data_IF_279009350632
#
_entry.id   IF_279009350632
#
_cell.length_a   1.000
_cell.length_b   1.000
_cell.length_c   1.000
_cell.angle_alpha   90.00
_cell.angle_beta   90.00
_cell.angle_gamma   90.00
#
_symmetry.space_group_name_H-M   'P 1'
#
loop_
_entity.id
_entity.type
_entity.pdbx_description
1 polymer ?
#
# COMPACT_ATOMS: atom_id res chain seq x y z
N UNK A 1 -2.39 -4.19 -12.56
CA UNK A 1 -3.05 -3.69 -10.88
C UNK A 1 -3.94 -3.79 -10.78
N UNK A 2 -5.04 -3.96 -11.09
CA UNK A 2 -6.37 -3.23 -10.53
C UNK A 2 -6.84 -5.10 -10.32
N UNK A 3 -6.65 -5.95 -11.24
CA UNK A 3 -6.64 -7.40 -10.75
C UNK A 3 -5.84 -7.43 -9.83
N UNK A 4 -4.72 -7.29 -9.55
CA UNK A 4 -3.82 -7.83 -8.16
C UNK A 4 -4.48 -7.18 -6.88
N UNK A 5 -5.12 -5.63 -6.73
CA UNK A 5 -5.94 -5.50 -5.74
C UNK A 5 -7.12 -5.89 -5.30
N UNK A 6 -7.45 -6.67 -6.75
CA UNK A 6 -9.00 -7.59 -5.95
C UNK A 6 -8.36 -8.99 -5.88
N UNK A 7 -7.35 -9.27 -6.10
CA UNK A 7 -6.78 -10.74 -5.61
C UNK A 7 -6.29 -10.64 -4.02
N UNK A 8 -5.92 -9.23 -4.02
CA UNK A 8 -5.56 -9.13 -2.27
C UNK A 8 -6.51 -8.41 -1.53
N UNK A 9 -7.59 -8.17 -2.31
CA UNK A 9 -8.87 -7.89 -1.29
C UNK A 9 -9.50 -8.95 -0.90
N UNK A 10 -9.74 -10.09 -1.93
CA UNK A 10 -10.31 -11.60 -1.86
C UNK A 10 -9.29 -12.51 -0.69
N UNK A 11 -8.11 -12.14 -0.92
CA UNK A 11 -7.15 -13.29 0.08
C UNK A 11 -7.12 -12.89 1.70
N UNK A 12 -7.01 -11.13 1.75
CA UNK A 12 -6.97 -10.62 2.76
C UNK A 12 -8.92 -11.26 3.82
N UNK A 13 -9.36 -10.58 3.14
CA UNK A 13 -10.78 -11.05 3.73
C UNK A 13 -10.68 -12.51 4.13
N UNK A 14 -10.37 -13.51 3.21
CA UNK A 14 -10.60 -15.20 3.86
C UNK A 14 -9.51 -15.27 4.50
N UNK A 15 -8.07 -15.00 4.72
CA UNK A 15 -7.14 -14.92 5.63
C UNK A 15 -7.71 -14.38 7.09
N UNK A 16 -8.59 -13.24 7.36
CA UNK A 16 -9.00 -12.68 8.36
C UNK A 16 -9.85 -13.20 8.87
N UNK A 17 -10.65 -14.16 8.03
CA UNK A 17 -11.54 -15.16 8.76
C UNK A 17 -11.27 -16.67 9.42
N UNK A 18 -10.11 -16.70 8.52
CA UNK A 18 -9.28 -17.50 9.93
C UNK A 18 -8.34 -17.71 10.90
N UNK A 19 -7.74 -16.63 10.63
CA UNK A 19 -7.09 -15.96 11.49
C UNK A 19 -7.91 -15.24 12.85
N UNK A 20 -9.16 -14.40 12.90
CA UNK A 20 -9.69 -13.67 13.26
C UNK A 20 -11.23 -14.26 13.19
N UNK A 21 -11.53 -15.69 13.61
CA UNK A 21 -12.92 -16.09 13.08
C UNK A 21 -13.59 -15.58 14.17
N UNK A 22 -13.90 -14.91 15.20
CA UNK A 22 -14.62 -13.79 16.29
C UNK A 22 -14.81 -12.62 14.96
N UNK A 23 -16.23 -12.46 14.54
CA UNK A 23 -16.12 -11.30 14.09
C UNK A 23 -16.15 -10.28 14.89
N UNK A 24 -16.57 -10.04 16.12
CA UNK A 24 -16.70 -8.75 17.08
C UNK A 24 -15.23 -8.18 17.48
N UNK A 25 -13.94 -8.79 17.05
CA UNK A 25 -13.25 -8.45 16.74
C UNK A 25 -12.35 -8.52 15.34
N UNK A 26 -13.25 -8.43 14.11
CA UNK A 26 -12.51 -7.94 12.49
C UNK A 26 -13.05 -6.18 12.48
N UNK A 27 -12.40 -5.37 13.60
CA UNK A 27 -13.20 -4.23 13.19
C UNK A 27 -12.11 -2.94 12.71
N UNK A 28 -12.38 -2.80 11.52
CA UNK A 28 -11.69 -2.10 10.39
C UNK A 28 -10.97 -0.84 10.76
N UNK A 29 -10.74 -0.27 12.23
CA UNK A 29 -10.51 0.42 12.54
C UNK A 29 -8.96 0.73 12.24
N UNK A 30 -8.58 2.25 11.95
CA UNK A 30 -7.37 2.64 11.45
C UNK A 30 -6.07 2.29 12.60
N UNK A 31 -5.67 1.87 13.76
CA UNK A 31 -4.49 1.68 14.33
C UNK A 31 -4.35 0.32 13.85
N UNK A 32 -3.58 0.26 13.23
CA UNK A 32 -2.90 -1.09 11.90
C UNK A 32 -1.85 -1.66 13.10
N UNK A 33 -2.60 -2.11 13.59
CA UNK A 33 -1.53 -3.44 14.87
C UNK A 33 -2.21 -4.34 14.46
N UNK A 34 -2.38 -5.70 13.94
CA UNK A 34 -3.22 -7.01 13.72
C UNK A 34 -2.57 -7.87 14.50
N UNK A 35 -1.22 -7.69 15.12
CA UNK A 35 -0.31 -8.86 15.58
C UNK A 35 -0.80 -7.95 17.37
N UNK A 36 -1.02 -9.22 17.94
CA UNK A 36 -1.42 -9.27 19.77
C UNK A 36 -0.01 -9.05 20.19
N UNK A 37 0.06 -7.90 20.74
CA UNK A 37 1.08 -8.04 21.74
C UNK A 37 1.69 -9.17 22.01
N UNK A 38 2.88 -8.84 22.49
CA UNK A 38 4.50 -10.19 23.02
C UNK A 38 3.68 -10.87 24.12
N UNK A 39 3.58 -12.22 24.28
CA UNK A 39 3.26 -12.85 25.32
C UNK A 39 1.27 -13.12 25.14
N UNK A 40 0.46 -12.09 24.25
CA UNK A 40 -0.75 -12.18 24.07
C UNK A 40 -1.67 -12.38 23.33
N UNK A 41 -0.85 -13.36 22.58
CA UNK A 41 -1.16 -14.40 21.40
C UNK A 41 -2.25 -15.65 22.00
N UNK A 42 -3.56 -15.63 21.28
CA UNK A 42 -4.05 -16.93 21.92
C UNK A 42 -3.24 -18.52 22.64
N UNK A 43 -2.63 -18.72 21.51
CA UNK A 43 -1.79 -19.74 21.38
C UNK A 43 -0.73 -19.93 22.49
N UNK A 44 0.49 -18.52 22.53
CA UNK A 44 1.23 -18.41 23.61
C UNK A 44 0.01 -18.37 25.07
N UNK A 45 -0.68 -18.00 25.26
CA UNK A 45 -1.69 -17.61 26.75
C UNK A 45 -2.24 -19.19 26.55
N UNK A 46 -2.71 -20.26 25.94
CA UNK A 46 -3.04 -21.94 26.81
C UNK A 46 -1.41 -22.22 26.85
N UNK A 47 -0.75 -22.15 26.04
CA UNK A 47 0.72 -22.75 25.97
C UNK A 47 1.81 -22.56 27.37
N UNK A 48 1.19 -21.36 27.70
CA UNK A 48 1.61 -20.61 29.30
C UNK A 48 0.91 -21.06 30.36
N UNK A 49 -0.62 -21.39 30.43
CA UNK A 49 -1.31 -22.11 30.88
C UNK A 49 -1.37 -23.57 31.22
N UNK A 50 -0.71 -24.17 30.29
CA UNK A 50 -0.38 -25.10 30.16
C UNK A 50 0.52 -25.98 31.07
N UNK A 51 1.88 -24.80 31.11
CA UNK A 51 2.73 -24.91 31.51
C UNK A 51 2.47 -24.44 33.37
N UNK A 52 1.46 -24.16 33.76
CA UNK A 52 1.38 -23.53 35.16
C UNK A 52 0.84 -24.93 36.21
N UNK A 53 1.28 -25.02 37.30
CA UNK A 53 1.22 -26.25 38.60
C UNK A 53 -0.35 -26.95 38.47
N UNK A 54 -1.36 -26.34 38.07
CA UNK A 54 -2.78 -27.36 37.64
C UNK A 54 -3.00 -28.36 36.78
N UNK A 55 -1.75 -28.09 35.73
CA UNK A 55 -1.80 -29.39 34.60
C UNK A 55 -0.40 -30.56 34.66
N UNK A 56 -0.07 -30.39 36.19
CA UNK A 56 1.39 -31.30 35.93
C UNK A 56 1.45 -32.87 35.67
N UNK A 57 0.33 -33.26 35.99
CA UNK A 57 -0.11 -34.63 35.57
C UNK A 57 -0.56 -34.97 34.01
N UNK A 58 -0.58 -33.83 33.62
CA UNK A 58 -1.20 -33.64 31.79
C UNK A 58 -0.44 -34.99 31.01
N UNK A 59 -1.09 -35.82 30.77
CA UNK A 59 -0.29 -37.01 29.58
C UNK A 59 -0.18 -35.76 28.74
N UNK A 60 1.21 -36.12 27.91
CA UNK A 60 1.41 -35.52 26.58
C UNK A 60 1.86 -33.85 26.93
N UNK A 61 1.80 -32.81 28.08
CA UNK A 61 2.17 -31.87 28.31
C UNK A 61 2.92 -30.83 27.44
N UNK A 62 4.25 -31.40 27.69
CA UNK A 62 5.29 -31.04 27.08
C UNK A 62 4.95 -30.89 25.59
N UNK A 63 4.83 -31.81 24.79
CA UNK A 63 4.16 -32.31 23.09
C UNK A 63 3.30 -31.14 23.18
N UNK A 64 2.16 -30.78 24.03
CA UNK A 64 1.36 -30.17 23.33
C UNK A 64 0.95 -28.40 23.85
N UNK A 65 2.49 -28.33 24.98
CA UNK A 65 2.97 -26.61 24.82
C UNK A 65 3.67 -26.93 23.45
N UNK A 66 4.89 -27.23 22.98
CA UNK A 66 5.27 -27.29 21.47
C UNK A 66 4.49 -26.71 20.85
N UNK A 67 3.40 -27.98 20.82
CA UNK A 67 2.58 -27.68 19.34
C UNK A 67 1.52 -26.12 19.38
N UNK A 68 1.63 -25.72 20.92
CA UNK A 68 0.66 -24.38 20.84
C UNK A 68 1.82 -23.17 20.35
N UNK A 69 3.22 -23.32 20.86
CA UNK A 69 4.03 -21.94 20.63
C UNK A 69 4.57 -22.26 19.55
N UNK A 70 4.08 -23.26 18.44
CA UNK A 70 4.61 -23.46 16.86
C UNK A 70 3.27 -22.62 16.40
N UNK A 71 2.07 -22.88 16.57
CA UNK A 71 0.83 -22.09 16.28
C UNK A 71 1.08 -20.79 16.52
N UNK A 72 1.47 -20.46 17.71
CA UNK A 72 1.56 -18.89 18.40
C UNK A 72 2.50 -18.15 17.08
N UNK A 73 3.63 -18.86 16.70
CA UNK A 73 4.71 -18.17 15.59
C UNK A 73 3.49 -18.13 14.03
N UNK A 74 3.36 -19.37 13.86
CA UNK A 74 2.44 -18.74 12.77
C UNK A 74 1.27 -18.40 12.49
N UNK A 75 0.82 -17.96 13.64
CA UNK A 75 -0.22 -16.56 13.44
C UNK A 75 0.14 -15.73 13.78
N UNK A 76 1.17 -15.28 14.41
CA UNK A 76 1.73 -14.00 14.42
C UNK A 76 2.17 -13.90 13.20
N UNK A 77 3.19 -14.59 12.08
CA UNK A 77 3.17 -14.35 10.80
C UNK A 77 2.18 -14.17 10.02
N UNK A 78 1.35 -14.60 10.17
CA UNK A 78 0.00 -14.83 9.30
C UNK A 78 -0.51 -13.56 9.54
N UNK A 79 -0.74 -12.72 10.97
CA UNK A 79 -1.09 -11.43 11.12
C UNK A 79 -0.45 -10.42 10.34
N UNK A 80 1.01 -10.57 11.00
CA UNK A 80 2.08 -9.77 10.19
C UNK A 80 1.89 -9.54 8.43
N UNK A 81 1.38 -10.77 7.80
CA UNK A 81 1.01 -10.95 6.58
C UNK A 81 -0.33 -9.88 5.98
N UNK A 82 -0.90 -10.68 6.58
CA UNK A 82 -2.72 -10.06 6.42
C UNK A 82 -2.14 -8.07 6.71
N UNK A 83 -1.37 -7.75 7.73
CA UNK A 83 -1.60 -6.14 7.85
C UNK A 83 -0.87 -5.79 6.64
N UNK A 84 0.52 -6.43 6.29
CA UNK A 84 0.97 -5.96 5.06
C UNK A 84 0.33 -5.83 3.71
N UNK A 85 -0.81 -6.65 3.58
CA UNK A 85 -1.74 -6.60 2.42
C UNK A 85 -3.15 -5.69 2.71
N UNK A 86 -3.56 -5.60 4.07
CA UNK A 86 -3.82 -4.33 4.05
C UNK A 86 -3.46 -3.01 4.16
N UNK A 87 -2.31 -2.82 4.73
CA UNK A 87 -1.85 -1.31 4.00
C UNK A 87 -1.30 -1.44 3.21
N UNK A 88 -1.02 -2.28 1.59
CA UNK A 88 -0.75 -2.28 0.13
C UNK A 88 -2.18 -1.42 -0.12
N UNK A 89 -3.12 -2.10 0.10
CA UNK A 89 -4.50 -2.04 -0.15
C UNK A 89 -5.71 -0.77 0.06
N UNK A 90 -4.76 -0.33 1.16
CA UNK A 90 -5.44 0.69 1.69
C UNK A 90 -4.64 2.55 1.59
N UNK A 91 -3.24 2.21 1.56
CA UNK A 91 -2.91 3.00 1.60
C UNK A 91 -1.45 3.28 0.05
N UNK A 92 -0.98 2.19 -0.36
CA UNK A 92 -0.21 2.26 -1.30
C UNK A 92 -0.99 2.20 -2.67
N UNK A 93 -1.54 1.38 -2.89
CA UNK A 93 -3.01 1.32 -4.03
C UNK A 93 -3.66 2.31 -4.28
N UNK A 94 -4.03 3.15 -3.13
CA UNK A 94 -4.70 4.59 -3.32
C UNK A 94 -3.69 5.75 -3.63
N UNK A 95 -2.23 5.96 -3.21
CA UNK A 95 -1.64 6.78 -3.85
C UNK A 95 -1.21 6.17 -5.29
N UNK A 96 -1.05 5.37 -5.74
CA UNK A 96 -0.96 5.10 -7.25
C UNK A 96 -2.41 5.67 -7.95
N UNK A 97 -3.25 5.21 -7.53
CA UNK A 97 -4.50 5.58 -8.75
C UNK A 97 -4.04 7.78 -8.18
N UNK A 98 -3.71 8.11 -6.98
CA UNK A 98 -3.36 9.52 -7.32
C UNK A 98 -2.47 9.83 -8.70
N UNK A 99 -1.29 9.11 -8.63
CA UNK A 99 -0.24 9.07 -9.43
C UNK A 99 -1.43 8.74 -10.60
N UNK A 100 -2.04 8.05 -10.67
CA UNK A 100 -2.60 7.84 -12.21
C UNK A 100 -3.30 9.00 -12.81
N UNK A 101 -3.95 9.18 -11.99
CA UNK A 101 -5.30 10.19 -12.38
C UNK A 101 -4.61 11.46 -12.70
N UNK A 102 -3.13 11.90 -11.91
CA UNK A 102 -2.51 13.05 -12.08
C UNK A 102 -1.64 13.00 -13.96
N UNK A 103 -1.55 11.75 -14.32
CA UNK A 103 -0.77 11.42 -15.41
C UNK A 103 -2.11 11.54 -16.34
N UNK A 104 -3.43 10.80 -15.58
CA UNK A 104 -4.68 11.35 -16.77
C UNK A 104 -4.87 12.74 -17.17
N UNK A 105 -4.70 13.82 -15.77
CA UNK A 105 -5.15 15.20 -16.58
C UNK A 105 -3.63 15.44 -16.68
N UNK A 106 -2.46 15.45 -17.18
CA UNK A 106 -1.37 16.12 -17.97
C UNK A 106 -2.12 15.39 -19.45
N UNK A 107 -2.20 14.26 -19.52
CA UNK A 107 -2.65 13.62 -21.07
C UNK A 107 -3.92 14.57 -21.52
N UNK A 108 -4.52 14.88 -20.73
CA UNK A 108 -5.58 16.00 -21.19
C UNK A 108 -4.97 17.39 -21.67
N UNK A 109 -4.67 18.20 -20.57
CA UNK A 109 -3.43 19.15 -21.33
C UNK A 109 -2.88 19.27 -21.93
N UNK A 110 -2.17 17.78 -22.57
CA UNK A 110 -0.96 17.96 -23.53
C UNK A 110 -2.32 17.94 -24.88
N UNK A 111 -3.42 16.83 -24.41
CA UNK A 111 -3.65 16.83 -25.92
C UNK A 111 -4.92 18.19 -26.04
N UNK A 112 -5.19 19.19 -25.34
CA UNK A 112 -5.62 20.45 -25.72
C UNK A 112 -4.60 20.95 -26.34
N UNK A 113 -3.76 21.55 -25.63
CA UNK A 113 -2.51 22.18 -26.41
C UNK A 113 -2.31 21.84 -27.49
N UNK A 114 -2.03 20.27 -27.84
CA UNK A 114 -2.29 19.62 -29.28
C UNK A 114 -3.13 20.29 -30.23
N UNK A 115 -4.71 20.33 -29.92
CA UNK A 115 -5.55 20.69 -30.58
C UNK A 115 -5.85 22.28 -30.54
N UNK A 116 -5.34 23.18 -29.72
CA UNK A 116 -4.44 24.36 -29.97
C UNK A 116 -4.00 24.76 -30.81
N UNK A 117 -2.58 24.05 -30.77
CA UNK A 117 -1.94 24.55 -31.95
C UNK A 117 -1.92 23.71 -33.25
N UNK A 118 -2.68 22.89 -33.38
CA UNK A 118 -3.48 22.95 -34.68
C UNK A 118 -4.30 23.49 -35.62
N UNK A 119 -5.39 24.26 -34.67
CA UNK A 119 -6.13 25.69 -34.92
C UNK A 119 -5.62 26.83 -35.35
N UNK A 120 -4.75 26.99 -34.66
CA UNK A 120 -3.61 28.34 -34.97
C UNK A 120 -3.33 28.70 -36.22
N UNK A 121 -3.82 29.40 -36.93
CA UNK A 121 -3.62 30.12 -38.30
C UNK A 121 -2.50 31.01 -39.01
N UNK A 122 -2.20 31.75 -37.09
CA UNK A 122 -0.77 32.73 -37.19
C UNK A 122 0.44 32.20 -36.89
N UNK A 123 1.21 32.74 -38.01
CA UNK A 123 2.95 32.29 -37.44
C UNK A 123 3.05 32.49 -35.83
N UNK A 124 2.68 33.79 -35.43
CA UNK A 124 3.57 34.19 -33.83
C UNK A 124 2.78 33.07 -33.16
N UNK A 125 1.20 33.24 -33.40
CA UNK A 125 0.12 32.48 -32.40
C UNK A 125 0.95 30.75 -31.94
N UNK A 126 0.81 30.56 -33.84
CA UNK A 126 1.79 28.94 -33.99
C UNK A 126 2.89 28.52 -32.78
N UNK A 127 3.98 29.64 -32.92
CA UNK A 127 4.74 29.51 -32.07
C UNK A 127 4.92 29.73 -30.76
N UNK A 128 4.48 30.47 -30.52
CA UNK A 128 3.77 30.36 -28.82
C UNK A 128 2.87 29.37 -28.36
N UNK A 129 1.94 28.74 -29.00
CA UNK A 129 1.36 27.52 -29.15
C UNK A 129 2.19 26.18 -28.84
N UNK A 130 3.27 26.66 -29.74
CA UNK A 130 4.32 25.17 -30.06
C UNK A 130 5.62 25.09 -28.71
N UNK A 131 5.07 25.92 -28.24
CA UNK A 131 5.93 26.46 -26.61
C UNK A 131 5.49 25.72 -25.34
N UNK A 132 3.87 26.02 -25.40
CA UNK A 132 2.89 25.86 -24.58
C UNK A 132 2.79 23.65 -25.09
N UNK A 133 2.67 23.36 -25.90
CA UNK A 133 2.57 21.89 -26.37
C UNK A 133 3.62 21.46 -25.49
N UNK A 134 4.83 21.87 -25.82
CA UNK A 134 6.12 21.33 -25.98
C UNK A 134 6.50 21.32 -24.29
N UNK A 135 5.57 22.02 -23.31
CA UNK A 135 6.25 22.11 -22.14
C UNK A 135 4.97 21.42 -21.72
N UNK A 136 3.64 20.75 -22.26
CA UNK A 136 2.70 19.95 -21.73
C UNK A 136 3.44 18.78 -21.70
N UNK A 137 3.46 18.17 -22.85
CA UNK A 137 4.54 16.90 -23.58
C UNK A 137 5.51 16.41 -22.49
N UNK A 138 6.62 17.89 -21.90
CA UNK A 138 7.34 17.04 -20.94
C UNK A 138 7.01 17.11 -19.68
N UNK A 139 5.67 17.77 -19.15
CA UNK A 139 5.23 17.55 -18.28
C UNK A 139 4.50 16.15 -18.13
N UNK A 140 4.02 15.82 -18.86
CA UNK A 140 3.31 13.89 -19.11
C UNK A 140 4.82 13.66 -19.65
N UNK A 141 5.42 13.44 -20.10
CA UNK A 141 5.90 12.24 -20.29
C UNK A 141 7.41 12.03 -18.87
N UNK A 142 7.51 13.25 -18.55
CA UNK A 142 8.24 13.53 -16.85
C UNK A 142 7.12 12.48 -15.88
N UNK A 143 5.49 12.70 -15.79
CA UNK A 143 4.96 11.95 -14.99
C UNK A 143 5.04 10.97 -15.15
N UNK A 144 4.49 10.07 -16.58
CA UNK A 144 4.73 9.02 -17.17
C UNK A 144 5.73 7.89 -17.09
N UNK A 145 6.85 8.56 -16.80
CA UNK A 145 8.48 7.76 -16.29
C UNK A 145 7.83 7.59 -14.69
N UNK A 146 7.64 8.49 -14.03
CA UNK A 146 7.71 8.45 -12.27
C UNK A 146 6.54 6.97 -12.18
N UNK A 147 5.26 7.36 -13.09
CA UNK A 147 3.95 6.51 -12.90
C UNK A 147 5.00 4.71 -13.28
N UNK A 148 5.74 4.95 -14.60
CA UNK A 148 6.37 3.43 -14.93
C UNK A 148 6.63 3.17 -14.13
N UNK A 149 8.24 3.64 -13.63
CA UNK A 149 9.26 3.13 -12.30
C UNK A 149 7.92 2.59 -11.60
N UNK A 150 7.01 3.37 -10.93
CA UNK A 150 6.13 2.63 -9.67
C UNK A 150 5.86 1.64 -9.87
N UNK A 151 5.09 1.59 -11.11
CA UNK A 151 4.39 0.05 -11.65
C UNK A 151 5.14 -0.74 -11.66
N UNK A 152 6.48 -1.21 -12.53
CA UNK A 152 7.57 -1.81 -12.52
C UNK A 152 8.05 -2.46 -11.42
N UNK A 153 8.19 -1.32 -9.97
CA UNK A 153 8.39 -1.30 -8.75
C UNK A 153 7.53 -2.73 -7.90
N UNK A 154 6.05 -2.71 -8.28
CA UNK A 154 5.66 -3.23 -7.67
C UNK A 154 5.19 -4.87 -8.51
N UNK A 155 4.99 -4.55 -9.61
CA UNK A 155 5.46 -5.60 -10.57
C UNK A 155 6.53 -6.62 -10.01
N UNK A 156 7.64 -6.27 -10.19
CA UNK A 156 9.00 -7.06 -9.36
C UNK A 156 8.72 -7.71 -8.46
N UNK A 157 8.10 -7.02 -7.01
CA UNK A 157 7.79 -7.33 -5.81
C UNK A 157 6.50 -7.94 -5.86
N UNK A 158 5.85 -8.52 -7.29
CA UNK A 158 4.64 -9.65 -7.21
C UNK A 158 5.45 -11.10 -7.74
N UNK A 159 6.39 -10.94 -8.84
CA UNK A 159 6.93 -11.79 -9.95
C UNK A 159 8.25 -12.68 -9.04
N UNK A 160 8.49 -11.39 -7.92
CA UNK A 160 10.30 -12.13 -7.52
C UNK A 160 9.97 -12.94 -6.18
N UNK A 161 9.13 -12.36 -5.51
CA UNK A 161 8.60 -12.85 -4.19
C UNK A 161 7.79 -14.25 -4.11
N UNK A 162 8.15 -14.95 -3.31
CA UNK A 162 7.38 -15.92 -2.93
C UNK A 162 6.41 -15.37 -2.14
N UNK A 163 5.49 -15.51 -1.59
CA UNK A 163 4.47 -14.38 -0.53
C UNK A 163 5.49 -14.43 0.57
N UNK A 164 6.13 -15.19 0.85
CA UNK A 164 6.66 -15.27 2.26
C UNK A 164 7.70 -14.06 2.00
N UNK A 165 8.59 -13.51 0.89
CA UNK A 165 9.48 -12.71 0.88
C UNK A 165 8.91 -11.29 0.38
N UNK A 166 7.46 -11.82 0.35
CA UNK A 166 6.94 -10.23 0.04
C UNK A 166 6.72 -9.81 1.15
N UNK A 167 5.79 -10.35 2.14
CA UNK A 167 5.98 -9.96 3.64
C UNK A 167 6.83 -9.69 4.30
N UNK A 168 7.95 -10.00 4.63
CA UNK A 168 9.53 -9.50 4.94
C UNK A 168 10.01 -8.24 4.27
N UNK A 169 9.87 -8.03 3.11
CA UNK A 169 10.42 -6.92 2.35
C UNK A 169 9.89 -5.53 2.67
N UNK A 170 8.85 -5.49 3.18
CA UNK A 170 8.25 -4.24 3.53
C UNK A 170 9.27 -2.83 3.80
N UNK A 171 10.19 -2.42 4.09
CA UNK A 171 11.10 -1.64 4.23
C UNK A 171 11.02 -1.22 2.26
N UNK A 172 11.43 -2.13 1.76
CA UNK A 172 11.32 -1.32 0.09
C UNK A 172 10.10 -0.30 -0.31
N UNK A 173 8.76 -1.04 0.30
CA UNK A 173 7.79 -0.46 -0.33
C UNK A 173 7.26 1.08 0.37
N UNK A 174 7.84 0.85 1.84
CA UNK A 174 7.82 2.61 2.41
C UNK A 174 8.65 3.60 1.99
N UNK A 175 10.25 2.87 1.63
CA UNK A 175 11.23 3.68 1.11
C UNK A 175 10.80 4.14 -0.46
N UNK A 176 9.92 3.06 -1.28
CA UNK A 176 9.61 3.65 -2.67
C UNK A 176 8.65 4.85 -2.79
N UNK A 177 7.79 4.79 -1.55
CA UNK A 177 6.66 5.95 -1.69
C UNK A 177 7.00 7.09 -0.35
N UNK A 178 8.26 7.30 0.26
CA UNK A 178 9.05 8.44 0.84
C UNK A 178 8.82 9.56 0.21
N UNK A 179 9.24 9.55 -1.24
CA UNK A 179 10.01 10.54 -1.69
C UNK A 179 8.25 11.41 -2.54
N UNK A 180 7.01 10.59 -2.43
CA UNK A 180 6.05 11.03 -3.21
C UNK A 180 5.03 11.75 -2.12
N UNK A 181 5.28 11.14 -1.01
CA UNK A 181 4.27 11.81 0.60
C UNK A 181 5.27 13.16 0.88
N UNK A 182 6.52 13.33 1.13
CA UNK A 182 6.63 14.10 0.76
C UNK A 182 6.99 15.36 -0.08
N UNK A 183 6.66 15.20 -1.54
CA UNK A 183 5.92 16.48 -2.24
C UNK A 183 4.86 16.54 -2.40
N UNK A 184 4.03 15.64 -2.14
CA UNK A 184 2.09 15.83 -1.63
C UNK A 184 2.35 16.77 -0.75
N UNK A 185 3.37 16.23 0.79
CA UNK A 185 3.22 17.29 1.71
C UNK A 185 3.35 19.01 1.39
N UNK A 186 4.22 18.39 0.57
CA UNK A 186 5.14 20.29 0.04
C UNK A 186 4.05 20.98 -0.88
N UNK A 187 2.95 20.34 -1.40
CA UNK A 187 2.31 20.51 -2.37
C UNK A 187 0.97 21.26 -1.65
N UNK A 188 0.54 20.23 -0.78
CA UNK A 188 -0.80 20.52 0.04
C UNK A 188 -0.37 21.89 0.96
N UNK A 189 0.64 21.64 1.69
CA UNK A 189 1.04 22.90 2.56
C UNK A 189 1.59 24.32 1.31
N UNK A 190 1.85 23.93 0.02
CA UNK A 190 1.93 25.49 -0.90
C UNK A 190 0.50 25.65 -1.08
N UNK A 191 -0.60 24.64 -1.36
CA UNK A 191 -2.31 25.42 -1.74
C UNK A 191 -2.61 25.84 -0.01
N UNK A 192 -2.52 25.39 0.82
CA UNK A 192 -2.74 26.07 2.24
C UNK A 192 -2.27 27.33 2.43
N UNK A 193 -1.02 27.39 2.01
CA UNK A 193 -0.70 28.60 2.40
C UNK A 193 -0.80 29.87 1.35
N UNK A 194 -1.72 29.76 -0.54
CA UNK A 194 -1.65 30.02 -1.36
C UNK A 194 -3.03 30.64 -0.88
N UNK A 195 -4.43 29.68 -0.15
CA UNK A 195 -5.53 29.88 0.16
C UNK A 195 -5.86 30.95 1.03
N UNK A 196 -4.64 31.09 2.55
CA UNK A 196 -4.86 31.52 3.35
C UNK A 196 -3.94 33.01 3.33
N UNK A 197 -3.20 33.41 2.32
CA UNK A 197 -2.58 35.06 2.11
C UNK A 197 -3.63 35.25 0.76
N UNK A 198 -4.58 34.99 -0.02
CA UNK A 198 -5.01 35.70 -1.06
C UNK A 198 -6.41 36.05 -0.33
N UNK A 199 -6.58 36.37 0.79
CA UNK A 199 -7.40 37.06 1.07
C UNK A 199 -7.29 38.90 1.37
#
# INVERSE_FOLDING_TARGET
LDKYKLCLDRLSESVCTVIQGNSAFRKMDQKMELAPPPKQDPYELVASSLSSDPFEEYKDKKTQIGLYEKQAVEHREARRALHSIRTFIQHDYWIIGIQRTELDNLRAEMDFAKSELKSAKDPQLVDLKNKVYNQAVHAFEGKLNEVTKLMDAVARCFVEADFGRWVSRRTVFTNLFKPITKRQNQHAKKTTLRLLYNK
#
